data_IF_860711247060
#
_entry.id   IF_860711247060
#
_cell.length_a   1.000
_cell.length_b   1.000
_cell.length_c   1.000
_cell.angle_alpha   90.00
_cell.angle_beta   90.00
_cell.angle_gamma   90.00
#
_symmetry.space_group_name_H-M   'P 1'
#
loop_
_entity.id
_entity.type
_entity.pdbx_description
1 polymer ?
#
# COMPACT_ATOMS: atom_id res chain seq x y z
N UNK A 1 -1.66 18.02 -2.37
CA UNK A 1 -1.84 16.69 -2.36
C UNK A 1 -0.55 15.85 -2.27
N UNK A 2 -0.14 15.41 -1.77
CA UNK A 2 0.77 14.82 -1.10
C UNK A 2 0.81 13.24 -0.27
N UNK A 3 -0.40 12.54 -0.17
CA UNK A 3 -0.84 11.61 0.62
C UNK A 3 -0.67 10.12 -0.44
N UNK A 4 -0.16 10.10 -1.76
CA UNK A 4 -0.38 8.95 -2.30
C UNK A 4 0.67 8.69 -3.00
N UNK A 5 1.97 9.44 -2.65
CA UNK A 5 3.47 8.81 -2.95
C UNK A 5 4.17 7.88 -1.79
N UNK A 6 3.69 8.64 -0.61
CA UNK A 6 3.93 6.85 0.47
C UNK A 6 3.45 5.63 0.11
N UNK A 7 2.15 5.21 -0.14
CA UNK A 7 1.39 3.86 -0.22
C UNK A 7 2.31 3.41 -1.26
N UNK A 8 2.38 4.25 -1.94
CA UNK A 8 3.75 3.32 -3.33
C UNK A 8 4.92 2.71 -3.10
N UNK A 9 5.16 3.67 -2.53
CA UNK A 9 6.64 3.28 -1.66
C UNK A 9 6.95 2.61 -0.82
N UNK A 10 5.72 2.39 -0.29
CA UNK A 10 5.75 1.36 1.58
C UNK A 10 4.95 0.10 0.57
N UNK A 11 4.44 -0.22 -0.70
CA UNK A 11 4.50 -1.24 -1.39
C UNK A 11 5.29 -1.80 -2.16
N UNK A 12 6.39 -1.13 -2.48
CA UNK A 12 7.37 -1.24 -3.44
C UNK A 12 8.64 -1.78 -2.86
N UNK A 13 8.52 -1.19 -1.38
CA UNK A 13 9.68 -1.87 -0.35
C UNK A 13 9.11 -2.96 -0.19
N UNK A 14 7.86 -3.39 0.57
CA UNK A 14 6.91 -4.92 0.62
C UNK A 14 7.59 -5.65 -0.27
N UNK A 15 7.29 -5.30 -1.85
CA UNK A 15 7.35 -6.29 -2.41
C UNK A 15 8.95 -6.38 -2.94
N UNK A 16 9.70 -5.47 -2.57
CA UNK A 16 11.38 -5.61 -2.17
C UNK A 16 11.80 -6.61 -1.30
N UNK A 17 10.54 -7.31 0.03
CA UNK A 17 11.26 -7.69 0.94
C UNK A 17 12.31 -6.87 1.91
N UNK A 18 12.06 -5.40 1.96
CA UNK A 18 12.37 -4.81 2.69
C UNK A 18 11.28 -4.10 4.05
N UNK A 19 11.41 -4.07 4.86
CA UNK A 19 11.08 -3.61 5.87
C UNK A 19 10.52 -1.62 5.59
N UNK A 20 9.36 -1.57 5.68
CA UNK A 20 9.15 -0.10 5.24
C UNK A 20 9.80 1.05 6.16
N UNK A 21 10.73 0.63 7.22
CA UNK A 21 11.28 1.43 8.84
C UNK A 21 12.49 1.30 7.92
N UNK A 22 13.27 0.66 6.90
CA UNK A 22 14.42 0.70 5.89
C UNK A 22 15.01 1.60 6.05
N UNK A 23 16.69 1.95 5.74
CA UNK A 23 16.90 3.44 5.65
C UNK A 23 16.77 3.69 3.58
N UNK A 24 16.69 2.39 3.10
CA UNK A 24 16.40 2.20 1.18
C UNK A 24 15.04 2.84 1.46
N UNK A 25 14.41 2.62 1.98
CA UNK A 25 12.28 2.67 1.57
C UNK A 25 12.27 4.46 2.33
N UNK A 26 13.07 4.92 3.06
CA UNK A 26 13.34 6.25 3.19
C UNK A 26 13.78 6.97 2.48
N UNK A 27 14.89 6.52 1.89
CA UNK A 27 15.29 7.26 0.45
C UNK A 27 15.02 7.16 -0.49
N UNK A 28 14.52 6.35 -0.82
CA UNK A 28 13.88 5.88 -1.87
C UNK A 28 12.34 6.83 -1.99
N UNK A 29 11.78 7.50 -1.02
CA UNK A 29 10.43 7.72 -0.60
C UNK A 29 10.92 9.29 -0.76
N UNK A 30 11.78 9.66 -0.35
CA UNK A 30 12.76 11.22 -0.62
C UNK A 30 12.96 11.48 -2.43
N UNK A 31 14.09 10.22 -2.89
CA UNK A 31 13.67 10.73 -4.40
C UNK A 31 12.72 10.75 -5.20
N UNK A 32 11.22 9.64 -4.96
CA UNK A 32 10.05 10.29 -5.41
C UNK A 32 9.51 11.24 -5.11
N UNK A 33 9.42 12.20 -4.14
CA UNK A 33 9.08 12.99 -3.85
C UNK A 33 9.90 14.23 -4.52
N UNK A 34 11.22 14.25 -4.23
CA UNK A 34 12.25 15.46 -4.82
C UNK A 34 12.32 15.17 -6.21
N UNK A 35 12.16 13.81 -6.78
CA UNK A 35 12.53 13.69 -8.61
C UNK A 35 10.83 13.85 -9.44
N UNK A 36 11.04 15.12 -9.87
CA UNK A 36 9.95 15.30 -10.95
C UNK A 36 9.26 13.95 -11.81
N UNK A 37 10.88 13.67 -12.32
CA UNK A 37 10.41 12.71 -13.69
C UNK A 37 10.37 11.65 -12.33
N UNK A 38 10.89 10.37 -11.90
CA UNK A 38 10.37 9.57 -11.06
C UNK A 38 8.84 9.88 -10.69
N UNK A 39 8.35 10.45 -10.22
CA UNK A 39 6.83 11.47 -9.45
C UNK A 39 6.22 10.61 -10.65
N UNK A 40 6.41 11.47 -12.00
CA UNK A 40 6.14 10.98 -13.69
C UNK A 40 5.64 9.32 -14.00
N UNK A 41 6.81 8.79 -14.25
CA UNK A 41 6.93 7.44 -13.78
C UNK A 41 5.67 7.07 -13.05
N UNK A 42 5.75 6.93 -11.87
CA UNK A 42 5.01 6.41 -10.54
C UNK A 42 3.68 6.40 -11.31
N UNK A 43 3.12 7.51 -11.67
CA UNK A 43 1.85 8.07 -12.02
C UNK A 43 1.37 7.08 -13.05
N UNK A 44 2.38 7.39 -14.35
CA UNK A 44 2.19 6.29 -15.19
C UNK A 44 1.64 4.79 -15.29
N UNK A 45 2.42 4.31 -13.97
CA UNK A 45 2.33 2.60 -13.72
C UNK A 45 1.02 2.96 -13.41
N UNK A 46 0.34 3.90 -12.03
CA UNK A 46 -0.57 3.34 -11.16
C UNK A 46 -2.01 3.61 -12.65
N UNK A 47 -2.21 4.70 -13.49
CA UNK A 47 -2.82 4.13 -14.52
C UNK A 47 -2.98 3.33 -14.87
N UNK A 48 -1.33 2.73 -15.63
CA UNK A 48 -1.46 1.58 -15.98
C UNK A 48 -2.54 0.28 -15.00
N UNK A 49 -1.97 -0.22 -13.97
CA UNK A 49 -2.46 -0.52 -12.84
C UNK A 49 -4.15 -0.31 -12.93
N UNK A 50 -4.41 0.69 -12.84
CA UNK A 50 -6.17 1.00 -12.77
C UNK A 50 -6.71 0.54 -14.33
N UNK A 51 -5.79 0.64 -15.26
CA UNK A 51 -6.69 0.22 -16.50
C UNK A 51 -6.60 -1.45 -16.39
N UNK A 52 -5.54 -1.92 -16.16
CA UNK A 52 -5.90 -3.30 -15.50
C UNK A 52 -7.07 -3.87 -15.14
N UNK A 53 -7.08 -3.18 -13.77
CA UNK A 53 -8.18 -3.24 -13.15
C UNK A 53 -9.56 -3.51 -13.74
N UNK A 54 -9.69 -2.24 -14.31
CA UNK A 54 -11.19 -2.13 -15.27
C UNK A 54 -11.53 -3.00 -16.09
N UNK A 55 -10.45 -3.36 -16.81
CA UNK A 55 -10.22 -4.31 -18.36
C UNK A 55 -10.46 -5.71 -17.64
N UNK A 56 -10.11 -6.22 -16.72
CA UNK A 56 -10.44 -7.60 -15.73
C UNK A 56 -11.01 -7.48 -14.88
N UNK A 57 -12.51 -7.81 -15.06
CA UNK A 57 -14.15 -7.50 -14.46
C UNK A 57 -13.85 -8.95 -12.98
N UNK A 58 -13.11 -7.67 -12.54
CA UNK A 58 -12.76 -8.99 -10.51
C UNK A 58 -14.32 -9.23 -10.69
N UNK A 59 -14.75 -11.03 -10.42
CA UNK A 59 -15.78 -11.43 -9.78
C UNK A 59 -16.25 -10.72 -8.70
N UNK A 60 -17.15 -10.21 -8.24
CA UNK A 60 -17.45 -9.59 -6.94
C UNK A 60 -17.14 -10.77 -6.10
N UNK A 61 -16.30 -10.54 -5.38
CA UNK A 61 -16.07 -10.98 -3.98
C UNK A 61 -17.69 -11.40 -3.31
N UNK A 62 -17.76 -12.69 -3.23
CA UNK A 62 -18.81 -13.28 -2.39
C UNK A 62 -19.33 -12.34 -1.23
N UNK A 63 -20.58 -12.11 -0.73
CA UNK A 63 -20.72 -10.91 0.63
C UNK A 63 -20.28 -11.69 1.64
N UNK A 64 -20.41 -12.99 1.77
CA UNK A 64 -20.17 -14.24 2.37
C UNK A 64 -19.11 -13.90 3.17
N UNK A 65 -17.88 -14.43 2.26
CA UNK A 65 -16.49 -14.63 2.33
C UNK A 65 -16.10 -12.61 3.02
N UNK A 66 -16.84 -11.96 2.31
CA UNK A 66 -16.06 -10.43 3.14
C UNK A 66 -16.79 -10.15 3.99
N UNK A 67 -17.78 -10.70 5.02
CA UNK A 67 -18.46 -10.61 6.03
C UNK A 67 -17.40 -11.29 6.87
N UNK A 68 -17.06 -12.17 6.49
CA UNK A 68 -15.96 -13.26 7.51
C UNK A 68 -15.09 -12.47 7.62
N UNK A 69 -14.42 -12.18 6.57
CA UNK A 69 -13.12 -11.51 6.31
C UNK A 69 -13.21 -10.29 6.81
N UNK A 70 -14.21 -9.43 7.13
CA UNK A 70 -14.31 -8.29 7.84
C UNK A 70 -14.59 -8.83 9.98
N UNK A 71 -15.48 -9.67 9.65
CA UNK A 71 -15.24 -9.95 11.75
C UNK A 71 -13.99 -10.73 11.71
N UNK A 72 -13.29 -11.46 11.11
CA UNK A 72 -12.02 -11.76 11.52
C UNK A 72 -10.87 -10.82 11.94
N UNK A 73 -11.04 -9.58 10.95
CA UNK A 73 -10.47 -8.57 11.19
C UNK A 73 -10.58 -7.07 11.97
N UNK A 74 -11.70 -7.30 12.46
CA UNK A 74 -12.26 -6.57 13.71
C UNK A 74 -12.20 -7.07 14.56
N UNK A 75 -12.18 -8.39 14.82
CA UNK A 75 -11.60 -8.85 16.13
C UNK A 75 -10.26 -9.36 16.27
N UNK A 76 -9.40 -8.99 15.05
CA UNK A 76 -8.17 -7.75 15.49
C UNK A 76 -8.01 -6.83 16.13
N UNK A 77 -8.63 -5.89 15.99
CA UNK A 77 -8.36 -4.26 16.42
C UNK A 77 -8.44 -4.66 17.89
N UNK A 78 -6.75 -4.96 18.72
CA UNK A 78 -6.08 -4.48 19.81
C UNK A 78 -6.46 -5.12 21.45
N UNK A 79 -5.38 -5.34 21.84
CA UNK A 79 -5.01 -4.38 22.80
C UNK A 79 -3.59 -4.34 22.23
N UNK A 80 -3.15 -2.92 22.16
CA UNK A 80 -1.74 -2.26 22.34
C UNK A 80 -1.33 -2.74 23.19
N UNK A 81 0.13 -2.76 23.39
CA UNK A 81 1.06 -3.19 24.76
C UNK A 81 0.68 -1.87 25.53
N UNK A 82 0.11 -1.91 26.65
CA UNK A 82 0.43 -1.23 27.77
C UNK A 82 0.90 -1.98 28.77
N UNK A 83 1.92 -1.57 29.44
CA UNK A 83 2.56 -2.05 31.00
C UNK A 83 3.09 -3.31 30.69
N UNK A 84 4.47 -3.52 31.14
CA UNK A 84 5.68 -2.68 32.49
C UNK A 84 6.27 -3.28 32.71
N UNK A 85 7.60 -2.80 32.57
CA UNK A 85 8.58 -2.73 33.73
C UNK A 85 9.14 -1.45 33.72
#
# INVERSE_FOLDING_TARGET
MSTHAKKIVDELCNYLGYDFDSPMCKELHEHVQNCPECRAYIESIKKTVKICQTVYKVEPLPEEVKQELLRKLQQKKHPSPKTAK
#
